data_IF_915043214221
#
_entry.id   IF_915043214221
#
_cell.length_a   1.000
_cell.length_b   1.000
_cell.length_c   1.000
_cell.angle_alpha   90.00
_cell.angle_beta   90.00
_cell.angle_gamma   90.00
#
_symmetry.space_group_name_H-M   'P 1'
#
loop_
_entity.id
_entity.type
_entity.pdbx_description
1 polymer ?
#
# COMPACT_ATOMS: atom_id res chain seq x y z
N UNK A 1 37.15 1.65 -1.73
CA UNK A 1 36.64 1.07 -0.43
C UNK A 1 35.41 2.04 0.06
N UNK A 2 34.62 1.45 -0.43
CA UNK A 2 33.20 2.22 0.36
C UNK A 2 32.14 1.38 -0.24
N UNK A 3 32.03 0.29 0.46
CA UNK A 3 30.61 -0.28 0.86
C UNK A 3 29.99 -0.90 1.74
N UNK A 4 30.94 -0.11 2.71
CA UNK A 4 30.24 -0.50 4.24
C UNK A 4 28.77 0.37 5.01
N UNK A 5 28.22 0.98 4.35
CA UNK A 5 27.02 1.98 4.76
C UNK A 5 25.56 1.76 4.09
N UNK A 6 25.14 1.00 3.69
CA UNK A 6 23.85 0.72 3.27
C UNK A 6 23.05 -0.33 4.18
N UNK A 7 23.55 -1.36 4.34
CA UNK A 7 23.06 -1.91 5.23
C UNK A 7 22.29 -1.35 6.86
N UNK A 8 23.66 -0.28 7.05
CA UNK A 8 23.19 0.12 8.41
C UNK A 8 22.11 1.30 8.48
N UNK A 9 22.06 1.92 6.98
CA UNK A 9 20.53 2.51 6.62
C UNK A 9 19.33 2.17 6.41
N UNK A 10 19.54 0.89 5.89
CA UNK A 10 18.49 0.06 6.26
C UNK A 10 17.64 -0.78 7.20
N UNK A 11 18.09 -1.05 8.05
CA UNK A 11 18.01 -1.44 9.29
C UNK A 11 17.64 -0.50 10.30
N UNK A 12 18.06 1.34 10.51
CA UNK A 12 17.39 2.38 11.09
C UNK A 12 16.14 2.48 10.33
N UNK A 13 15.98 2.70 9.02
CA UNK A 13 14.91 3.18 8.59
C UNK A 13 13.57 2.04 9.05
N UNK A 14 13.86 0.88 8.99
CA UNK A 14 12.98 -0.54 9.68
C UNK A 14 12.61 -0.60 10.95
N UNK A 15 13.74 -0.05 12.16
CA UNK A 15 13.12 0.62 13.85
C UNK A 15 12.78 1.78 13.40
N UNK A 16 12.37 2.53 12.39
CA UNK A 16 11.54 4.08 12.67
C UNK A 16 9.96 4.00 12.43
N UNK A 17 10.08 2.93 11.99
CA UNK A 17 8.81 2.08 11.02
C UNK A 17 7.41 2.10 11.91
N UNK A 18 6.80 2.86 12.18
CA UNK A 18 5.29 2.86 13.17
C UNK A 18 4.07 1.96 12.25
N UNK A 19 4.81 1.41 11.07
CA UNK A 19 4.09 0.51 10.32
C UNK A 19 4.83 0.15 9.46
N UNK A 20 4.14 -1.32 8.95
CA UNK A 20 4.80 -1.86 7.83
C UNK A 20 3.78 -2.58 7.19
N UNK A 21 4.24 -2.27 5.50
CA UNK A 21 3.26 -2.31 4.27
C UNK A 21 3.38 -3.79 3.97
N UNK A 22 2.41 -5.13 3.61
CA UNK A 22 2.76 -6.19 3.19
C UNK A 22 2.43 -5.85 1.83
N UNK A 23 3.01 -6.48 0.66
CA UNK A 23 2.13 -6.83 -0.76
C UNK A 23 2.10 -8.20 -0.94
N UNK A 24 0.41 -8.79 -1.73
CA UNK A 24 0.30 -9.76 -2.12
C UNK A 24 0.24 -9.21 -3.82
N UNK A 25 1.07 -9.96 -4.36
CA UNK A 25 0.94 -10.01 -6.04
C UNK A 25 -0.80 -10.47 -6.40
N UNK A 26 -1.17 -9.93 -7.47
CA UNK A 26 -2.42 -10.76 -8.34
C UNK A 26 -1.96 -11.74 -9.37
N UNK A 27 -1.35 -12.43 -8.82
CA UNK A 27 -1.28 -14.05 -9.15
C UNK A 27 -1.88 -13.92 -10.17
N UNK A 28 -3.33 -14.18 -10.13
CA UNK A 28 -4.33 -14.95 -10.88
C UNK A 28 -4.41 -13.77 -11.94
N UNK A 29 -4.27 -12.59 -12.24
CA UNK A 29 -4.48 -11.46 -12.80
C UNK A 29 -5.84 -10.68 -12.94
N UNK A 30 -6.59 -11.51 -12.21
CA UNK A 30 -8.19 -11.06 -12.01
C UNK A 30 -8.40 -10.78 -10.68
N UNK A 31 -8.99 -9.42 -10.43
CA UNK A 31 -9.25 -8.72 -11.91
C UNK A 31 -8.20 -8.07 -12.27
N UNK A 32 -8.43 -7.46 -13.67
CA UNK A 32 -7.51 -7.01 -14.91
C UNK A 32 -7.17 -5.96 -14.26
N UNK A 33 -5.95 -4.99 -14.38
CA UNK A 33 -5.17 -4.16 -14.26
C UNK A 33 -4.87 -3.90 -12.62
N UNK A 34 -5.47 -4.96 -12.14
CA UNK A 34 -4.89 -5.20 -10.24
C UNK A 34 -3.74 -5.44 -10.33
N UNK A 35 -2.50 -4.55 -9.87
CA UNK A 35 -1.24 -5.83 -9.83
C UNK A 35 -0.93 -6.24 -7.83
N UNK A 36 -1.61 -5.51 -7.04
CA UNK A 36 -1.65 -6.36 -5.79
C UNK A 36 -2.80 -6.12 -4.71
N UNK A 37 -2.67 -6.75 -3.70
CA UNK A 37 -3.44 -6.26 -2.76
C UNK A 37 -2.25 -5.77 -1.47
N UNK A 38 -2.65 -5.01 -0.85
CA UNK A 38 -1.79 -3.95 0.19
C UNK A 38 -2.41 -4.52 1.23
N UNK A 39 -1.85 -4.60 2.90
CA UNK A 39 -2.36 -4.67 3.93
C UNK A 39 -1.10 -3.23 4.74
N UNK A 40 -1.58 -2.56 5.70
CA UNK A 40 -0.58 -2.18 7.18
C UNK A 40 -0.85 -2.26 7.65
N UNK A 41 0.16 -3.11 8.47
CA UNK A 41 0.44 -3.79 9.67
C UNK A 41 0.90 -2.59 10.61
N UNK A 42 0.32 -2.91 11.86
CA UNK A 42 0.40 -1.55 12.68
C UNK A 42 1.30 -1.66 13.88
N UNK A 43 2.59 -1.59 13.96
CA UNK A 43 4.00 -2.27 15.08
C UNK A 43 3.81 -1.94 15.93
N UNK A 44 3.54 -0.30 16.26
CA UNK A 44 2.91 0.49 17.58
C UNK A 44 1.80 1.38 18.15
N UNK A 45 2.01 1.97 19.01
CA UNK A 45 0.55 2.30 19.77
C UNK A 45 -0.39 1.80 19.62
N UNK A 46 -1.68 2.09 20.30
CA UNK A 46 -3.08 1.65 20.31
C UNK A 46 -3.48 0.60 19.43
N UNK A 47 -2.64 0.81 18.13
CA UNK A 47 -3.46 -0.15 17.18
C UNK A 47 -2.35 -1.31 16.91
N UNK A 48 -1.15 -2.02 17.71
CA UNK A 48 -0.31 -2.77 17.58
C UNK A 48 -0.90 -3.97 17.65
N UNK A 49 -0.66 -4.79 16.30
CA UNK A 49 -0.64 -6.09 16.41
C UNK A 49 -1.65 -5.71 15.48
N UNK A 50 -2.15 -5.16 14.82
CA UNK A 50 -3.73 -5.18 14.20
C UNK A 50 -3.10 -4.63 12.83
N UNK A 51 -3.80 -5.31 11.81
CA UNK A 51 -3.54 -4.86 10.24
C UNK A 51 -5.04 -4.24 9.56
N UNK A 52 -4.90 -3.15 8.78
CA UNK A 52 -5.69 -2.86 8.23
C UNK A 52 -5.83 -3.40 6.28
N UNK A 53 -6.71 -4.04 6.44
CA UNK A 53 -6.94 -4.79 4.77
C UNK A 53 -7.81 -3.55 4.05
N UNK A 54 -7.59 -4.12 2.84
CA UNK A 54 -8.18 -3.58 1.31
C UNK A 54 -7.62 -2.17 0.90
N UNK A 55 -6.26 -2.34 0.89
CA UNK A 55 -5.62 -1.41 -0.27
C UNK A 55 -5.53 -2.43 -1.28
N UNK A 56 -5.36 -2.03 -2.36
CA UNK A 56 -5.04 -2.34 -3.78
C UNK A 56 -4.03 -1.30 -4.31
N UNK A 57 -3.23 -1.89 -5.12
CA UNK A 57 -2.29 -1.25 -5.98
C UNK A 57 -3.37 -1.45 -7.18
N UNK A 58 -3.25 -0.84 -8.59
CA UNK A 58 -3.73 -0.67 -9.65
C UNK A 58 -2.66 -0.52 -10.47
N UNK A 59 -2.55 -0.39 -12.22
CA UNK A 59 -1.89 -0.22 -13.46
C UNK A 59 -3.37 1.22 -13.32
N UNK A 60 -2.36 2.16 -13.45
CA UNK A 60 -3.52 3.63 -14.30
C UNK A 60 -4.52 3.36 -15.31
N UNK A 61 -5.17 3.70 -15.31
CA UNK A 61 -6.02 3.40 -16.65
C UNK A 61 -5.92 3.88 -17.94
N UNK A 62 -5.34 5.44 -17.87
CA UNK A 62 -4.64 6.21 -19.21
C UNK A 62 -2.93 6.89 -18.40
N UNK A 63 -1.82 6.67 -19.54
CA UNK A 63 -0.70 6.67 -19.11
C UNK A 63 0.16 5.87 -18.17
N UNK A 64 1.24 6.52 -17.99
CA UNK A 64 2.06 5.41 -17.68
C UNK A 64 2.04 5.73 -15.46
N UNK A 65 1.96 5.06 -14.81
CA UNK A 65 1.75 4.73 -13.30
C UNK A 65 0.92 3.80 -12.60
N UNK A 66 0.93 3.84 -11.31
CA UNK A 66 -0.18 3.52 -10.64
C UNK A 66 -0.87 3.92 -10.05
N UNK A 67 -1.74 3.36 -9.34
CA UNK A 67 -2.69 3.86 -8.01
C UNK A 67 -3.20 2.79 -6.88
N UNK A 68 -3.79 3.40 -6.20
CA UNK A 68 -4.14 3.16 -5.04
C UNK A 68 -5.53 3.33 -4.36
N UNK A 69 -5.94 2.16 -4.37
CA UNK A 69 -7.40 2.04 -3.50
C UNK A 69 -7.51 2.22 -2.25
N UNK A 70 -8.04 2.25 -1.24
CA UNK A 70 -8.18 2.23 -0.36
C UNK A 70 -9.17 1.29 0.20
N UNK A 71 -9.49 0.96 1.88
CA UNK A 71 -10.05 0.22 2.79
C UNK A 71 -11.59 1.13 2.27
N UNK A 72 -12.52 -0.03 1.41
CA UNK A 72 -14.09 0.70 1.18
C UNK A 72 -15.04 -0.05 1.69
N UNK A 73 -15.97 0.01 1.71
CA UNK A 73 -17.41 -0.14 1.73
C UNK A 73 -18.18 0.41 0.56
N UNK A 74 -18.48 -1.09 0.29
CA UNK A 74 -19.59 -1.24 -1.09
C UNK A 74 -20.69 -0.92 0.00
N UNK A 75 -21.97 -0.05 -0.60
CA UNK A 75 -23.58 -0.20 -0.70
C UNK A 75 -24.38 -0.07 -1.65
N UNK A 76 -25.44 -0.15 -1.47
CA UNK A 76 -26.47 0.08 -2.93
C UNK A 76 -27.45 0.85 -2.35
N UNK A 77 -27.31 1.81 -3.49
CA UNK A 77 -29.10 2.68 -3.14
C UNK A 77 -29.91 2.77 -4.51
N UNK A 78 -30.76 2.37 -4.27
CA UNK A 78 -32.10 2.41 -5.58
C UNK A 78 -31.46 1.35 -6.65
N UNK A 79 -30.60 0.04 -6.27
CA UNK A 79 -30.20 -0.58 -6.69
C UNK A 79 -28.91 -0.48 -7.85
N UNK A 80 -28.19 0.96 -7.25
CA UNK A 80 -26.84 1.40 -7.95
C UNK A 80 -25.99 0.57 -6.45
N UNK A 81 -25.09 0.49 -7.36
CA UNK A 81 -23.99 -0.16 -6.11
C UNK A 81 -22.65 1.03 -5.61
N UNK A 82 -22.49 1.66 -4.89
CA UNK A 82 -21.84 2.59 -4.69
C UNK A 82 -21.01 2.33 -3.68
N UNK A 83 -19.52 2.68 -3.66
CA UNK A 83 -18.83 2.82 -2.81
C UNK A 83 -18.02 3.84 -2.39
N UNK A 84 -17.45 3.54 -0.52
CA UNK A 84 -16.77 5.05 -0.31
C UNK A 84 -15.64 4.35 0.91
N UNK A 85 -14.37 4.94 1.15
CA UNK A 85 -13.01 4.73 1.70
C UNK A 85 -13.44 5.03 3.29
N UNK A 86 -12.77 4.05 4.12
CA UNK A 86 -13.24 3.74 5.21
C UNK A 86 -12.10 4.76 6.11
N UNK A 87 -11.02 4.70 5.34
CA UNK A 87 -10.01 5.95 6.07
C UNK A 87 -10.28 7.16 5.29
N UNK A 88 -10.40 7.85 6.10
CA UNK A 88 -10.83 9.77 5.44
C UNK A 88 -10.22 10.28 6.11
N UNK A 89 -9.60 11.85 5.90
CA UNK A 89 -9.32 12.31 6.25
C UNK A 89 -9.55 13.27 7.34
N UNK A 90 -9.61 13.66 8.92
CA UNK A 90 -10.22 14.54 9.45
C UNK A 90 -10.30 15.75 9.05
N UNK A 91 -9.19 16.74 8.71
CA UNK A 91 -9.26 18.52 8.52
C UNK A 91 -8.30 18.54 7.00
N UNK A 92 -7.23 17.87 7.03
CA UNK A 92 -6.54 17.70 5.79
C UNK A 92 -6.73 16.63 5.24
N UNK A 93 -7.55 17.66 3.88
CA UNK A 93 -8.12 16.35 2.57
C UNK A 93 -6.63 16.05 2.08
N UNK A 94 -5.34 16.18 2.06
CA UNK A 94 -4.39 15.24 0.98
C UNK A 94 -3.91 14.13 2.12
N UNK A 95 -4.36 14.28 3.64
CA UNK A 95 -3.46 13.50 4.36
C UNK A 95 -3.47 12.12 4.24
N UNK A 96 -4.37 11.42 3.26
CA UNK A 96 -4.62 10.30 2.54
C UNK A 96 -2.99 9.68 1.50
N UNK A 97 -2.32 11.25 1.20
CA UNK A 97 -1.22 11.13 0.54
C UNK A 97 0.00 10.08 0.63
N UNK A 98 0.33 10.66 2.10
CA UNK A 98 1.48 9.92 2.90
C UNK A 98 0.99 8.18 3.08
N UNK A 99 -0.37 7.48 3.41
CA UNK A 99 -0.17 6.31 3.09
C UNK A 99 -0.27 5.70 1.34
N UNK A 100 -1.06 6.33 0.72
CA UNK A 100 -0.85 6.39 -0.90
C UNK A 100 0.54 5.68 -1.34
N UNK A 101 1.79 7.11 -0.79
CA UNK A 101 3.32 7.44 -0.82
C UNK A 101 3.38 5.71 -0.35
N UNK A 102 3.00 5.50 1.02
CA UNK A 102 3.83 4.66 1.59
C UNK A 102 3.60 2.76 1.20
N UNK A 103 1.98 3.05 0.44
CA UNK A 103 1.62 1.39 -0.05
C UNK A 103 2.48 1.57 -1.72
N UNK A 104 2.59 2.57 -2.61
CA UNK A 104 3.21 2.63 -3.75
C UNK A 104 4.53 2.37 -3.52
N UNK A 105 5.29 3.10 -2.49
CA UNK A 105 6.84 2.88 -2.07
C UNK A 105 7.12 1.21 -1.82
N UNK A 106 6.41 0.92 -1.05
CA UNK A 106 6.36 -0.49 -0.58
C UNK A 106 5.99 -1.41 -1.65
N UNK A 107 5.28 -1.29 -2.73
CA UNK A 107 5.07 -2.39 -4.01
C UNK A 107 5.90 -2.24 -5.17
N UNK A 108 7.09 -0.80 -4.72
CA UNK A 108 7.74 -0.80 -6.05
C UNK A 108 9.12 -1.60 -5.27
N UNK A 109 9.45 -1.22 -4.09
CA UNK A 109 10.72 -2.56 -3.63
C UNK A 109 10.04 -3.89 -3.58
N UNK A 110 9.08 -4.45 -3.40
CA UNK A 110 8.76 -5.53 -3.65
C UNK A 110 8.96 -5.63 -5.23
N UNK A 111 8.45 -4.93 -6.48
CA UNK A 111 9.29 -5.47 -7.74
C UNK A 111 10.59 -5.79 -7.95
N UNK A 112 11.44 -4.89 -7.23
CA UNK A 112 12.80 -4.36 -7.22
C UNK A 112 13.28 -5.88 -6.72
N UNK A 113 12.66 -6.18 -5.46
CA UNK A 113 13.20 -7.37 -4.80
C UNK A 113 12.98 -9.15 -5.75
N UNK A 114 11.64 -8.39 -6.70
CA UNK A 114 11.32 -10.04 -7.09
C UNK A 114 12.24 -10.13 -8.71
N UNK A 115 12.73 -8.66 -9.30
CA UNK A 115 13.57 -8.55 -10.46
C UNK A 115 15.14 -9.52 -10.00
N UNK A 116 15.27 -9.09 -8.61
CA UNK A 116 16.74 -9.55 -8.34
C UNK A 116 16.49 -11.12 -8.17
N UNK A 117 15.91 -11.53 -7.66
CA UNK A 117 15.31 -13.32 -7.49
C UNK A 117 15.23 -14.06 -8.82
N UNK A 118 14.81 -13.41 -10.06
CA UNK A 118 14.56 -14.22 -11.19
C UNK A 118 15.89 -14.00 -12.02
#
# INVERSE_FOLDING_TARGET
MTQRNETGRTRARELERTMVVKIMPNEKGTPSGKLADAEVHFTEGELQGLRLLGFAVWERRTGVGRNVTFPARTYSVNGERRSFSLLRPVTDQNAQDKVRDLVLQAYSEFEAQAAIAS
#
